data_IF_462902324843
#
_entry.id   IF_462902324843
#
_cell.length_a   1.000
_cell.length_b   1.000
_cell.length_c   1.000
_cell.angle_alpha   90.00
_cell.angle_beta   90.00
_cell.angle_gamma   90.00
#
_symmetry.space_group_name_H-M   'P 1'
#
loop_
_entity.id
_entity.type
_entity.pdbx_description
1 polymer ?
#
# COMPACT_ATOMS: atom_id res chain seq x y z
N UNK A 1 25.69 -22.44 -4.69
CA UNK A 1 25.56 -22.66 -4.45
C UNK A 1 24.61 -21.70 -4.48
N UNK A 2 24.15 -21.54 -4.50
CA UNK A 2 23.37 -21.18 -4.15
C UNK A 2 23.38 -20.13 -3.77
N UNK A 3 22.88 -19.51 -3.94
CA UNK A 3 22.82 -18.60 -3.69
C UNK A 3 21.68 -17.92 -4.43
N UNK A 4 21.33 -18.30 -4.43
CA UNK A 4 20.64 -17.53 -5.27
C UNK A 4 19.05 -17.47 -4.00
N UNK A 5 19.47 -17.78 -2.94
CA UNK A 5 18.69 -17.68 -2.08
C UNK A 5 17.74 -16.81 -1.07
N UNK A 6 18.74 -16.00 -1.39
CA UNK A 6 18.02 -14.60 -0.72
C UNK A 6 17.13 -14.11 -1.49
N UNK A 7 16.92 -14.68 -3.10
CA UNK A 7 15.90 -13.64 -3.89
C UNK A 7 14.38 -13.66 -3.63
N UNK A 8 14.16 -14.93 -3.06
CA UNK A 8 12.67 -15.07 -2.96
C UNK A 8 12.29 -13.90 -1.94
N UNK A 9 13.02 -13.62 -1.02
CA UNK A 9 11.79 -12.51 0.22
C UNK A 9 11.74 -12.09 -0.83
N UNK A 10 12.73 -11.04 -1.76
CA UNK A 10 12.77 -9.62 -2.58
C UNK A 10 11.54 -9.64 -3.23
N UNK A 11 11.30 -11.01 -4.09
CA UNK A 11 9.95 -11.12 -5.10
C UNK A 11 9.27 -10.40 -4.07
N UNK A 12 8.34 -11.07 -2.94
CA UNK A 12 7.46 -10.99 -2.44
C UNK A 12 7.21 -9.24 -2.17
N UNK A 13 8.11 -9.13 -2.13
CA UNK A 13 7.89 -7.39 -1.48
C UNK A 13 8.48 -6.41 -2.33
N UNK A 14 8.44 -7.00 -3.53
CA UNK A 14 8.61 -6.31 -4.91
C UNK A 14 7.62 -5.15 -5.12
N UNK A 15 7.62 -3.56 -5.34
CA UNK A 15 7.00 -2.63 -5.56
C UNK A 15 6.32 -2.27 -7.05
N UNK A 16 5.58 -2.33 -7.26
CA UNK A 16 4.75 -1.96 -8.57
C UNK A 16 4.82 -0.61 -8.00
N UNK A 17 4.52 0.57 -9.42
CA UNK A 17 4.79 2.18 -9.51
C UNK A 17 3.25 2.10 -9.76
N UNK A 18 1.98 2.72 -9.08
CA UNK A 18 1.16 2.98 -9.97
C UNK A 18 0.94 3.87 -11.09
N UNK A 19 -0.07 3.58 -12.06
CA UNK A 19 -0.05 4.38 -13.17
C UNK A 19 -0.60 6.20 -12.64
N UNK A 20 -0.51 7.19 -13.91
CA UNK A 20 -0.85 8.36 -13.08
C UNK A 20 -2.12 8.86 -12.80
N UNK A 21 -3.22 7.86 -13.79
CA UNK A 21 -4.81 7.85 -13.29
C UNK A 21 -4.75 7.48 -12.23
N UNK A 22 -3.89 6.60 -11.63
CA UNK A 22 -3.73 6.10 -9.77
C UNK A 22 -3.93 5.24 -9.65
N UNK A 23 -4.19 5.00 -8.34
CA UNK A 23 -4.84 4.23 -6.88
C UNK A 23 -5.20 4.97 -6.14
N UNK A 24 -6.14 4.89 -5.69
CA UNK A 24 -6.56 6.24 -4.57
C UNK A 24 -7.29 5.38 -3.54
N UNK A 25 -7.04 5.64 -2.36
CA UNK A 25 -7.44 5.03 -0.98
C UNK A 25 -8.10 6.16 -0.01
N UNK A 26 -8.98 5.64 0.37
CA UNK A 26 -9.71 6.44 1.42
C UNK A 26 -9.28 5.89 3.18
N UNK A 27 -8.35 6.89 3.93
CA UNK A 27 -7.37 6.22 4.61
C UNK A 27 -8.06 6.98 6.09
N UNK A 28 -7.55 6.40 7.78
CA UNK A 28 -7.97 7.31 9.04
C UNK A 28 -6.99 6.80 9.45
N UNK A 29 -6.45 7.82 10.36
CA UNK A 29 -5.28 8.18 11.12
C UNK A 29 -5.26 9.01 12.18
N UNK A 30 -5.28 8.42 13.53
CA UNK A 30 -5.56 9.41 14.63
C UNK A 30 -7.15 9.88 14.40
N UNK A 31 -8.20 9.51 14.11
CA UNK A 31 -9.30 9.95 14.16
C UNK A 31 -9.44 11.16 12.78
N UNK A 32 -8.53 11.27 12.05
CA UNK A 32 -9.28 12.12 10.87
C UNK A 32 -9.02 11.70 9.90
N UNK A 33 -9.64 12.10 8.60
CA UNK A 33 -9.93 10.96 7.42
C UNK A 33 -9.71 11.75 6.27
N UNK A 34 -8.99 11.10 5.29
CA UNK A 34 -8.07 12.00 3.54
C UNK A 34 -8.65 10.43 3.17
N UNK A 35 -8.44 11.20 1.61
CA UNK A 35 -8.13 10.57 -0.03
C UNK A 35 -6.82 10.69 -0.43
N UNK A 36 -6.11 9.69 -0.82
CA UNK A 36 -4.75 10.25 -1.01
C UNK A 36 -4.24 8.87 -2.31
N UNK A 37 -3.23 9.39 -2.98
CA UNK A 37 -2.69 8.32 -4.34
C UNK A 37 -2.36 8.05 -3.32
N UNK A 38 -2.25 6.37 -3.86
CA UNK A 38 -0.89 5.62 -3.81
C UNK A 38 0.07 5.65 -5.01
N UNK A 39 1.67 5.74 -4.45
CA UNK A 39 2.61 6.20 -5.52
C UNK A 39 3.21 5.15 -6.03
N UNK A 40 3.46 3.42 -5.00
CA UNK A 40 3.46 2.89 -5.42
C UNK A 40 3.20 1.64 -4.30
N UNK A 41 3.22 -0.01 -4.42
CA UNK A 41 2.47 -0.52 -3.36
C UNK A 41 3.52 -2.04 -3.73
N UNK A 42 3.26 -2.79 -2.57
CA UNK A 42 3.43 -4.71 -3.09
C UNK A 42 2.37 -4.92 -1.93
N UNK A 43 2.29 -6.56 -2.29
CA UNK A 43 1.91 -7.59 -1.03
C UNK A 43 1.63 -6.75 0.46
N UNK A 44 3.15 -6.54 0.80
CA UNK A 44 3.66 -5.76 2.26
C UNK A 44 3.00 -4.65 2.49
N UNK A 45 2.39 -3.57 1.67
CA UNK A 45 2.77 -2.17 2.06
C UNK A 45 2.46 -1.14 0.72
N UNK A 46 2.39 0.13 1.23
CA UNK A 46 2.41 1.30 0.15
C UNK A 46 2.94 2.58 0.42
N UNK A 47 3.01 3.10 -0.43
CA UNK A 47 3.66 4.63 -0.16
C UNK A 47 2.19 5.60 -0.63
N UNK A 48 1.71 6.48 0.42
CA UNK A 48 0.83 7.27 0.41
C UNK A 48 0.89 8.68 0.34
N UNK A 49 0.58 9.58 -0.99
CA UNK A 49 0.74 10.58 -0.69
C UNK A 49 0.23 11.61 0.00
N UNK A 50 0.86 12.05 0.52
CA UNK A 50 0.38 13.33 1.58
C UNK A 50 0.79 14.01 1.86
N UNK A 51 0.67 15.50 1.72
CA UNK A 51 1.83 16.37 2.39
C UNK A 51 1.76 16.38 4.49
N UNK A 52 0.59 16.20 4.56
CA UNK A 52 0.38 15.66 6.68
C UNK A 52 0.89 14.77 7.15
N UNK A 53 1.89 14.92 8.19
CA UNK A 53 2.88 13.89 8.60
C UNK A 53 2.10 13.45 9.33
N UNK A 54 2.30 11.95 9.74
CA UNK A 54 1.89 11.06 10.51
C UNK A 54 3.09 10.87 11.79
N UNK A 55 2.55 10.45 12.65
CA UNK A 55 3.48 9.67 13.67
C UNK A 55 3.90 8.23 13.13
N UNK A 56 5.22 8.33 13.61
CA UNK A 56 5.51 7.03 13.45
C UNK A 56 4.91 5.54 14.04
N UNK A 57 4.70 4.60 13.41
CA UNK A 57 3.79 3.34 14.60
C UNK A 57 2.23 3.56 14.18
N UNK A 58 1.57 4.87 14.50
CA UNK A 58 0.25 5.12 14.01
C UNK A 58 -0.27 3.59 13.11
N UNK A 59 -1.69 3.64 13.86
CA UNK A 59 -2.12 2.53 13.19
C UNK A 59 -2.93 3.64 11.89
N UNK A 60 -3.38 2.74 10.80
CA UNK A 60 -3.82 3.33 9.61
C UNK A 60 -4.66 2.34 9.18
N UNK A 61 -6.08 2.74 8.52
CA UNK A 61 -7.40 2.30 8.25
C UNK A 61 -7.02 2.28 6.64
N UNK A 62 -7.43 1.78 6.15
CA UNK A 62 -7.27 2.06 4.36
C UNK A 62 -8.08 1.13 3.51
N UNK A 63 -9.20 1.81 3.07
CA UNK A 63 -10.15 1.53 2.35
C UNK A 63 -9.53 1.52 0.40
N UNK A 64 -9.49 1.02 -0.68
CA UNK A 64 -8.74 1.32 -1.49
C UNK A 64 -10.26 1.39 -2.49
N UNK A 65 -9.80 2.31 -3.58
CA UNK A 65 -11.12 3.16 -4.03
C UNK A 65 -10.89 2.42 -5.54
N UNK A 66 -11.34 1.27 -6.03
CA UNK A 66 -10.80 0.27 -7.34
C UNK A 66 -12.01 -0.42 -7.53
N UNK A 67 -11.62 -0.63 -9.16
CA UNK A 67 -12.36 -1.60 -9.63
C UNK A 67 -12.49 -3.09 -9.48
N UNK A 68 -11.24 -3.92 -8.40
CA UNK A 68 -11.48 -4.81 -8.50
C UNK A 68 -12.37 -5.24 -7.01
N UNK A 69 -13.50 -4.04 -6.68
CA UNK A 69 -14.14 -4.20 -5.61
C UNK A 69 -13.43 -3.60 -4.09
N UNK A 70 -14.46 -3.79 -3.39
CA UNK A 70 -13.89 -2.92 -1.47
C UNK A 70 -12.66 -3.89 -0.92
N UNK A 71 -11.16 -3.11 -1.20
CA UNK A 71 -10.70 -3.96 0.17
C UNK A 71 -10.09 -2.83 1.18
N UNK A 72 -10.27 -3.52 1.86
CA UNK A 72 -9.88 -2.85 3.41
C UNK A 72 -8.55 -3.60 3.91
N UNK A 73 -7.83 -2.78 4.60
CA UNK A 73 -6.23 -3.12 5.17
C UNK A 73 -6.27 -2.31 6.09
N UNK A 74 -5.71 -2.95 7.34
CA UNK A 74 -4.68 -1.87 8.36
C UNK A 74 -3.83 -2.34 8.41
N UNK A 75 -2.67 -1.21 8.97
CA UNK A 75 -1.53 -0.96 8.80
C UNK A 75 -1.05 0.13 9.49
N UNK A 76 0.35 0.29 9.89
CA UNK A 76 1.08 1.50 10.75
C UNK A 76 2.20 2.29 9.78
N UNK A 77 2.13 3.30 10.39
CA UNK A 77 2.89 4.66 9.82
C UNK A 77 4.61 3.61 9.98
N UNK A 78 5.86 3.73 9.05
CA UNK A 78 6.63 2.67 9.09
C UNK A 78 7.93 3.76 8.62
N UNK A 79 7.37 5.05 7.86
CA UNK A 79 8.24 5.66 7.63
C UNK A 79 7.49 6.88 7.08
N UNK A 80 7.90 8.10 7.56
CA UNK A 80 7.30 9.20 7.06
C UNK A 80 8.39 10.46 6.39
N UNK A 81 7.97 10.35 4.97
CA UNK A 81 8.91 11.79 4.09
C UNK A 81 8.20 13.29 4.57
N UNK A 82 8.49 13.56 4.98
CA UNK A 82 7.91 15.63 4.99
C UNK A 82 7.58 16.11 3.80
N UNK A 83 6.16 16.67 3.79
CA UNK A 83 5.67 17.26 2.70
C UNK A 83 5.56 16.35 1.37
N UNK A 84 5.96 14.59 1.46
CA UNK A 84 5.87 14.12 0.52
C UNK A 84 5.19 12.87 0.31
N UNK A 85 4.95 12.44 1.97
CA UNK A 85 4.11 10.80 2.02
C UNK A 85 4.56 9.97 3.47
N UNK A 86 4.00 9.00 3.07
CA UNK A 86 3.88 8.13 4.22
C UNK A 86 4.52 6.86 3.62
N UNK A 87 4.93 5.82 4.37
CA UNK A 87 5.43 4.38 3.70
C UNK A 87 4.82 3.60 4.59
N UNK A 88 3.41 2.94 4.21
CA UNK A 88 2.97 2.29 5.42
C UNK A 88 2.96 0.78 5.05
N UNK A 89 2.62 -0.06 6.41
CA UNK A 89 3.18 -1.72 6.43
C UNK A 89 1.91 -1.96 6.70
N UNK A 90 1.19 -3.28 5.76
CA UNK A 90 -0.12 -3.50 6.09
C UNK A 90 0.47 -4.59 7.36
N UNK A 91 -0.75 -4.49 8.46
CA UNK A 91 -0.93 -5.45 9.16
C UNK A 91 -2.23 -6.29 9.54
N UNK A 92 -3.06 -6.23 8.83
CA UNK A 92 -4.31 -6.72 8.21
C UNK A 92 -4.57 -6.89 6.93
N UNK A 93 -5.01 -7.64 6.54
CA UNK A 93 -6.12 -7.75 5.52
C UNK A 93 -6.78 -9.07 5.42
N UNK A 94 -7.81 -8.80 5.53
CA UNK A 94 -8.80 -10.34 5.17
C UNK A 94 -8.32 -11.55 4.45
N UNK A 95 -8.76 -12.94 4.05
CA UNK A 95 -8.34 -13.30 3.23
C UNK A 95 -8.99 -13.02 1.76
N UNK A 96 -10.33 -12.62 1.85
CA UNK A 96 -11.02 -12.38 0.50
C UNK A 96 -10.02 -10.80 0.21
N UNK A 97 -10.13 -10.16 0.52
CA UNK A 97 -9.25 -8.85 0.22
C UNK A 97 -7.78 -8.80 0.03
N UNK A 98 -7.70 -9.81 0.55
CA UNK A 98 -6.03 -10.56 -0.64
C UNK A 98 -6.33 -10.61 -1.68
N UNK A 99 -6.96 -11.95 -1.92
CA UNK A 99 -7.50 -12.22 -3.67
C UNK A 99 -7.44 -10.79 -4.57
N UNK A 100 -8.28 -9.82 -3.93
CA UNK A 100 -8.77 -8.32 -4.76
C UNK A 100 -7.35 -7.47 -4.43
N UNK A 101 -6.49 -8.18 -3.58
CA UNK A 101 -5.56 -7.08 -3.46
C UNK A 101 -4.04 -8.11 -4.51
N UNK A 102 -4.40 -8.95 -4.56
CA UNK A 102 -3.58 -9.77 -5.88
C UNK A 102 -3.54 -9.07 -7.03
N UNK A 103 -4.90 -9.46 -7.29
CA UNK A 103 -5.81 -8.92 -8.37
C UNK A 103 -5.61 -7.57 -8.84
N UNK A 104 -5.34 -6.61 -8.09
CA UNK A 104 -4.96 -5.36 -8.31
C UNK A 104 -3.84 -5.38 -8.63
N UNK A 105 -2.66 -5.89 -7.64
CA UNK A 105 -1.19 -5.72 -7.79
C UNK A 105 -0.78 -6.36 -9.25
N UNK A 106 -1.84 -7.42 -10.15
CA UNK A 106 -1.72 -7.65 -11.51
C UNK A 106 -1.96 -7.12 -12.62
N UNK A 107 -2.95 -6.22 -12.14
CA UNK A 107 -4.15 -4.89 -13.04
C UNK A 107 -2.91 -4.18 -13.02
N UNK A 108 -1.64 -3.77 -12.09
CA UNK A 108 -0.74 -2.27 -12.02
C UNK A 108 0.56 -2.90 -12.76
N UNK A 109 0.87 -4.34 -12.47
CA UNK A 109 2.16 -4.66 -12.93
C UNK A 109 1.52 -5.20 -14.66
N UNK A 110 0.60 -5.21 -15.22
CA UNK A 110 0.60 -5.51 -16.69
C UNK A 110 0.36 -3.94 -17.34
N UNK A 111 -0.05 -2.91 -16.34
CA UNK A 111 -0.03 -1.56 -17.29
C UNK A 111 1.36 -1.16 -17.13
N UNK A 112 2.27 -1.48 -16.80
CA UNK A 112 3.54 -0.92 -16.64
C UNK A 112 4.66 -0.92 -17.87
#
# INVERSE_FOLDING_TARGET
MLKQSASPSRRFTSRVKTPPSGVWVDWRCAGREDISRVRNMSLGGLFLETPTPRNLGSAVNLEFLIEEGQIRADAVVMRVEPGDGLALKFTGVIDEDRSRLASLMNRLRQSS
#
